data_IF_984954156099
#
_entry.id   IF_984954156099
#
_cell.length_a   1.000
_cell.length_b   1.000
_cell.length_c   1.000
_cell.angle_alpha   90.00
_cell.angle_beta   90.00
_cell.angle_gamma   90.00
#
_symmetry.space_group_name_H-M   'P 1'
#
loop_
_entity.id
_entity.type
_entity.pdbx_description
1 polymer ?
#
# COMPACT_ATOMS: atom_id res chain seq x y z
N UNK A 1 -3.45 -20.23 -28.67
CA UNK A 1 -2.74 -20.24 -28.25
C UNK A 1 -1.96 -19.37 -27.83
N UNK A 2 -1.06 -19.80 -26.27
CA UNK A 2 -0.96 -19.30 -25.23
C UNK A 2 0.77 -18.82 -25.53
N UNK A 3 0.67 -17.57 -25.17
CA UNK A 3 2.51 -17.07 -25.46
C UNK A 3 2.85 -17.28 -23.93
N UNK A 4 3.24 -18.21 -23.37
CA UNK A 4 3.77 -18.33 -22.06
C UNK A 4 5.22 -17.65 -22.09
N UNK A 5 5.35 -16.31 -22.02
CA UNK A 5 6.69 -15.61 -22.16
C UNK A 5 7.45 -16.19 -20.85
N UNK A 6 8.07 -17.08 -20.45
CA UNK A 6 9.47 -17.30 -19.58
C UNK A 6 10.04 -15.79 -19.78
N UNK A 7 9.92 -14.82 -19.31
CA UNK A 7 10.95 -13.77 -19.17
C UNK A 7 11.97 -14.21 -18.43
N UNK A 8 13.10 -15.03 -19.21
CA UNK A 8 14.81 -14.79 -18.34
C UNK A 8 15.00 -13.46 -18.81
N UNK A 9 14.98 -12.66 -17.89
CA UNK A 9 15.67 -11.38 -18.08
C UNK A 9 17.63 -11.79 -18.33
N UNK A 10 17.79 -11.91 -18.89
CA UNK A 10 19.06 -11.63 -19.58
C UNK A 10 18.86 -10.92 -20.01
N UNK A 11 20.37 -9.61 -19.66
CA UNK A 11 20.44 -8.25 -19.82
C UNK A 11 20.48 -8.81 -21.36
N UNK A 12 20.06 -7.17 -22.39
CA UNK A 12 20.39 -6.04 -22.44
C UNK A 12 19.44 -4.79 -21.95
N UNK A 13 20.10 -3.55 -21.96
CA UNK A 13 19.89 -2.55 -21.61
C UNK A 13 18.68 -1.93 -22.34
N UNK A 14 17.66 -2.64 -22.01
CA UNK A 14 15.97 -2.46 -22.05
C UNK A 14 15.85 -1.27 -20.85
N UNK A 15 15.70 -0.15 -20.44
CA UNK A 15 15.45 0.69 -19.58
C UNK A 15 14.13 0.56 -19.16
N UNK A 16 13.23 1.29 -20.27
CA UNK A 16 11.72 0.98 -19.92
C UNK A 16 10.91 0.05 -21.30
N UNK A 17 9.64 -0.59 -20.50
CA UNK A 17 8.81 -1.55 -21.17
C UNK A 17 8.23 -0.54 -21.98
N UNK A 18 8.00 -0.43 -22.97
CA UNK A 18 6.39 0.53 -23.59
C UNK A 18 5.45 -0.47 -24.68
N UNK A 19 4.30 -0.32 -24.26
CA UNK A 19 3.26 -1.35 -24.77
C UNK A 19 2.21 -0.31 -24.71
N UNK A 20 1.30 -0.92 -25.78
CA UNK A 20 -0.37 -0.20 -25.71
C UNK A 20 -0.67 -1.49 -24.75
N UNK A 21 -1.24 -1.98 -24.71
CA UNK A 21 -1.49 -3.31 -23.97
C UNK A 21 -0.60 -4.04 -22.96
N UNK A 22 -0.24 -4.12 -22.20
CA UNK A 22 -0.24 -5.72 -21.19
C UNK A 22 -0.73 -6.43 -20.21
N UNK A 23 -1.11 -7.81 -20.65
CA UNK A 23 -1.64 -8.46 -19.67
C UNK A 23 -0.54 -9.64 -19.28
N UNK A 24 -0.46 -9.17 -17.49
CA UNK A 24 0.32 -10.18 -16.99
C UNK A 24 0.20 -10.62 -15.75
N UNK A 25 0.25 -12.22 -15.87
CA UNK A 25 0.25 -13.44 -14.81
C UNK A 25 1.28 -14.02 -14.56
N UNK A 26 1.39 -13.79 -13.17
CA UNK A 26 2.84 -14.47 -12.39
C UNK A 26 2.04 -14.96 -11.58
N UNK A 27 2.25 -16.92 -11.47
CA UNK A 27 2.38 -17.50 -10.55
C UNK A 27 3.50 -18.10 -10.04
N UNK A 28 3.66 -18.45 -8.76
CA UNK A 28 4.98 -18.86 -7.93
C UNK A 28 4.67 -19.56 -7.27
N UNK A 29 5.04 -20.51 -6.85
CA UNK A 29 5.43 -21.54 -5.36
C UNK A 29 6.21 -22.06 -5.48
N UNK A 30 7.23 -21.92 -4.47
CA UNK A 30 8.92 -22.13 -4.25
C UNK A 30 9.07 -22.36 -2.65
N UNK A 31 9.94 -23.31 -2.70
CA UNK A 31 10.57 -23.00 -0.69
C UNK A 31 11.79 -21.76 -0.77
N UNK A 32 12.14 -21.35 -1.96
CA UNK A 32 13.30 -20.07 -2.14
C UNK A 32 12.54 -18.67 -1.80
N UNK A 33 13.84 -18.07 -2.18
CA UNK A 33 13.27 -16.37 -2.04
C UNK A 33 13.18 -16.09 -3.64
N UNK A 34 12.37 -15.48 -3.76
CA UNK A 34 11.58 -14.66 -5.18
C UNK A 34 12.14 -12.94 -4.96
N UNK A 35 12.61 -12.77 -6.01
CA UNK A 35 13.12 -11.61 -5.84
C UNK A 35 12.96 -11.02 -7.68
N UNK A 36 11.98 -10.05 -7.67
CA UNK A 36 11.67 -9.34 -8.77
C UNK A 36 11.78 -8.11 -8.69
N UNK A 37 12.51 -6.80 -10.15
CA UNK A 37 13.16 -6.10 -10.07
C UNK A 37 12.56 -5.45 -11.54
N UNK A 38 11.31 -4.47 -11.40
CA UNK A 38 11.07 -3.73 -12.87
C UNK A 38 11.47 -2.31 -12.49
N UNK A 39 12.25 -1.99 -13.72
CA UNK A 39 13.09 -0.34 -13.65
C UNK A 39 11.64 0.46 -13.88
N UNK A 40 10.78 0.48 -14.99
CA UNK A 40 10.49 1.40 -16.07
C UNK A 40 9.65 0.54 -16.69
N UNK A 41 8.32 0.80 -16.66
CA UNK A 41 7.11 -0.10 -17.83
C UNK A 41 6.38 1.35 -17.78
N UNK A 42 5.84 1.69 -18.75
CA UNK A 42 5.06 3.01 -19.94
C UNK A 42 4.26 1.93 -20.71
N UNK A 43 2.51 1.97 -20.50
CA UNK A 43 1.74 0.98 -21.06
C UNK A 43 0.27 1.65 -20.96
N UNK A 44 -0.79 1.91 -21.88
CA UNK A 44 -2.05 2.61 -21.59
C UNK A 44 -2.75 1.85 -21.01
N UNK A 45 -2.84 0.24 -21.08
CA UNK A 45 -3.66 -0.57 -20.52
C UNK A 45 -2.64 -1.90 -19.16
N UNK A 46 -2.98 -2.00 -18.43
CA UNK A 46 -2.38 -2.89 -17.62
C UNK A 46 -2.78 -3.63 -16.68
N UNK A 47 -3.29 -4.75 -16.96
CA UNK A 47 -3.82 -5.92 -15.84
C UNK A 47 -2.96 -6.77 -15.69
N UNK A 48 -2.30 -6.87 -14.22
CA UNK A 48 -0.94 -7.13 -13.74
C UNK A 48 -1.43 -8.02 -12.51
N UNK A 49 -1.62 -9.31 -12.58
CA UNK A 49 -1.80 -10.15 -11.73
C UNK A 49 -0.82 -10.88 -10.84
N UNK A 50 -0.47 -10.87 -9.56
CA UNK A 50 0.56 -11.57 -8.95
C UNK A 50 0.12 -12.61 -8.20
N UNK A 51 0.50 -14.00 -8.12
CA UNK A 51 0.36 -14.93 -6.73
C UNK A 51 1.36 -15.71 -6.47
N UNK A 52 1.80 -15.30 -5.15
CA UNK A 52 3.06 -16.35 -4.66
C UNK A 52 3.07 -16.19 -3.20
N UNK A 53 3.41 -17.91 -3.33
CA UNK A 53 3.33 -18.61 -2.33
C UNK A 53 4.73 -18.80 -2.07
N UNK A 54 5.93 -18.82 -0.89
CA UNK A 54 7.08 -18.66 -0.94
C UNK A 54 7.79 -18.82 0.74
N UNK A 55 8.23 -20.03 1.28
CA UNK A 55 8.96 -20.26 2.55
C UNK A 55 9.81 -19.36 2.92
N UNK A 56 10.24 -18.46 1.82
CA UNK A 56 11.83 -17.38 1.83
C UNK A 56 11.05 -16.15 1.67
N UNK A 57 11.84 -14.72 1.12
CA UNK A 57 11.95 -13.90 1.15
C UNK A 57 11.11 -13.52 -0.13
N UNK A 58 9.81 -12.65 0.10
CA UNK A 58 9.57 -12.00 -1.25
C UNK A 58 10.37 -10.50 -1.11
N UNK A 59 10.59 -10.15 -2.68
CA UNK A 59 11.24 -8.77 -2.59
C UNK A 59 11.24 -8.37 -3.85
N UNK A 60 9.91 -7.54 -3.90
CA UNK A 60 9.24 -7.04 -5.80
C UNK A 60 9.92 -5.58 -5.20
N UNK A 61 10.45 -5.13 -6.62
CA UNK A 61 10.71 -3.38 -6.23
C UNK A 61 10.29 -2.97 -8.16
N UNK A 62 9.28 -2.04 -8.16
CA UNK A 62 9.15 -1.61 -9.48
C UNK A 62 9.68 0.06 -9.22
N UNK A 63 10.15 0.58 -9.94
CA UNK A 63 10.54 1.98 -10.13
C UNK A 63 10.29 2.98 -10.48
N UNK A 64 9.46 2.99 -11.88
CA UNK A 64 8.82 3.27 -12.44
C UNK A 64 7.67 2.94 -13.12
N UNK A 65 6.08 3.02 -13.06
CA UNK A 65 5.28 2.77 -13.95
C UNK A 65 4.19 3.81 -14.43
N UNK A 66 3.91 4.41 -15.64
CA UNK A 66 3.13 5.15 -16.25
C UNK A 66 2.03 4.40 -17.07
N UNK A 67 0.63 4.12 -16.39
CA UNK A 67 -0.12 4.03 -17.26
C UNK A 67 -1.53 4.71 -17.62
N UNK A 68 -2.49 4.56 -18.77
CA UNK A 68 -3.82 5.39 -17.94
C UNK A 68 -4.56 5.03 -17.62
N UNK A 69 -4.55 2.99 -17.47
CA UNK A 69 -5.55 2.26 -16.59
C UNK A 69 -4.43 0.98 -15.83
N UNK A 70 -4.92 0.61 -14.89
CA UNK A 70 -3.90 -0.44 -13.90
C UNK A 70 -5.05 -0.67 -13.43
N UNK A 71 -5.14 -2.44 -13.80
CA UNK A 71 -5.29 -3.27 -12.77
C UNK A 71 -4.33 -3.90 -12.48
N UNK A 72 -3.89 -4.18 -10.50
CA UNK A 72 -3.25 -4.71 -10.31
C UNK A 72 -4.00 -5.57 -8.60
N UNK A 73 -3.40 -6.63 -9.21
CA UNK A 73 -4.00 -7.60 -8.31
C UNK A 73 -2.34 -8.62 -7.77
N UNK A 74 -2.28 -8.16 -6.39
CA UNK A 74 -1.27 -8.93 -5.85
C UNK A 74 -1.56 -10.44 -4.74
N UNK A 75 -1.84 -11.68 -4.85
CA UNK A 75 -1.69 -12.36 -3.69
C UNK A 75 -0.31 -13.00 -3.09
N UNK A 76 0.07 -13.04 -1.95
CA UNK A 76 1.11 -13.84 -1.20
C UNK A 76 0.76 -14.14 -0.42
N UNK A 77 1.83 -15.31 0.09
CA UNK A 77 1.63 -16.33 1.16
C UNK A 77 3.06 -16.22 1.35
N UNK A 78 3.71 -15.82 2.39
CA UNK A 78 4.90 -16.03 2.87
C UNK A 78 5.47 -16.68 4.42
N UNK A 79 6.30 -17.58 4.48
CA UNK A 79 6.44 -17.56 5.58
C UNK A 79 7.70 -16.85 6.72
N UNK A 80 8.50 -15.81 5.59
CA UNK A 80 9.74 -15.21 6.51
C UNK A 80 9.76 -13.58 6.37
N UNK A 81 9.64 -13.14 4.94
CA UNK A 81 9.48 -11.65 5.07
C UNK A 81 9.07 -11.13 3.24
N UNK A 82 8.23 -10.26 3.48
CA UNK A 82 7.69 -9.30 2.58
C UNK A 82 7.98 -7.92 2.14
N UNK A 83 9.00 -7.72 1.62
CA UNK A 83 9.47 -6.66 1.11
C UNK A 83 8.79 -5.83 -0.11
N UNK A 84 7.89 -4.91 -0.44
CA UNK A 84 7.05 -4.23 -1.64
C UNK A 84 7.64 -2.90 -1.84
N UNK A 85 8.49 -2.56 -2.74
CA UNK A 85 8.85 -1.10 -2.92
C UNK A 85 8.43 -0.66 -4.41
N UNK A 86 7.55 0.34 -4.04
CA UNK A 86 7.15 1.22 -5.42
C UNK A 86 7.91 2.87 -5.54
N UNK A 87 8.60 3.06 -6.78
CA UNK A 87 9.12 4.54 -6.63
C UNK A 87 8.26 5.77 -7.35
N UNK A 88 7.56 5.46 -8.03
CA UNK A 88 6.93 6.36 -9.02
C UNK A 88 5.87 5.67 -9.80
N UNK A 89 4.42 5.33 -9.23
CA UNK A 89 3.36 5.52 -10.39
C UNK A 89 2.72 6.76 -10.72
N UNK A 90 2.61 7.01 -11.68
CA UNK A 90 1.66 8.11 -12.65
C UNK A 90 0.52 7.03 -13.68
N UNK A 91 -1.09 7.30 -13.24
CA UNK A 91 -1.68 6.40 -14.09
C UNK A 91 -2.91 7.49 -13.79
N UNK A 92 -3.95 6.84 -14.97
CA UNK A 92 -5.26 8.07 -14.89
C UNK A 92 -5.91 7.48 -13.76
N UNK A 93 -6.59 6.19 -14.40
CA UNK A 93 -7.32 5.08 -13.13
C UNK A 93 -6.63 3.58 -12.76
N UNK A 94 -6.62 3.42 -11.38
CA UNK A 94 -5.70 2.53 -10.39
C UNK A 94 -6.98 1.94 -9.92
N UNK A 95 -6.77 0.55 -10.16
CA UNK A 95 -7.37 -0.34 -9.24
C UNK A 95 -6.66 -1.10 -8.79
N UNK A 96 -6.57 -1.02 -7.31
CA UNK A 96 -5.52 -1.81 -6.52
C UNK A 96 -5.61 -2.45 -5.56
N UNK A 97 -5.77 -4.26 -5.36
CA UNK A 97 -5.64 -5.39 -4.42
C UNK A 97 -4.84 -6.11 -4.17
N UNK A 98 -4.81 -5.93 -2.63
CA UNK A 98 -3.31 -6.95 -2.41
C UNK A 98 -3.87 -7.53 -0.99
N UNK A 99 -3.43 -8.98 -1.15
CA UNK A 99 -3.92 -9.72 -0.01
C UNK A 99 -2.51 -10.35 0.64
N UNK A 100 -1.50 -10.43 1.82
CA UNK A 100 -0.54 -10.48 2.00
C UNK A 100 -0.65 -11.31 3.61
N UNK A 101 -0.27 -12.27 3.49
CA UNK A 101 -0.03 -13.07 4.66
C UNK A 101 1.45 -13.49 4.60
N UNK A 102 1.77 -13.26 6.20
CA UNK A 102 3.28 -13.36 6.20
C UNK A 102 3.07 -13.85 7.86
N UNK A 103 4.23 -14.88 8.29
CA UNK A 103 4.24 -15.42 9.84
C UNK A 103 5.41 -14.06 10.11
N UNK A 104 5.87 -13.70 9.34
CA UNK A 104 6.88 -12.56 9.82
C UNK A 104 6.77 -11.45 9.22
N UNK A 105 7.87 -10.59 9.08
CA UNK A 105 7.33 -9.36 8.70
C UNK A 105 7.59 -8.55 7.00
N UNK A 106 6.36 -7.52 7.18
CA UNK A 106 5.66 -7.07 5.84
C UNK A 106 6.40 -5.40 5.86
N UNK A 107 7.40 -5.05 5.05
CA UNK A 107 7.46 -4.10 4.48
C UNK A 107 7.34 -3.34 3.32
N UNK A 108 6.12 -2.26 3.58
CA UNK A 108 5.72 -1.68 2.24
C UNK A 108 6.14 -0.53 2.00
N UNK A 109 7.32 0.06 1.10
CA UNK A 109 7.09 1.68 1.10
C UNK A 109 6.43 1.73 -0.56
N UNK A 110 6.31 2.89 -0.59
CA UNK A 110 5.54 3.54 -2.00
C UNK A 110 6.10 4.83 -1.38
N UNK A 111 6.61 5.93 -2.35
CA UNK A 111 7.55 6.59 -2.60
C UNK A 111 6.44 8.19 -2.89
N UNK A 112 5.96 7.79 -4.29
CA UNK A 112 5.49 8.65 -5.35
C UNK A 112 4.27 8.08 -5.95
N UNK A 113 2.60 8.40 -6.26
CA UNK A 113 1.86 7.49 -6.70
C UNK A 113 0.79 9.21 -7.05
N UNK A 114 0.62 9.46 -8.44
CA UNK A 114 -0.39 10.37 -9.16
C UNK A 114 -1.12 9.58 -9.41
N UNK A 115 -2.61 9.92 -9.67
CA UNK A 115 -3.66 9.30 -10.10
C UNK A 115 -4.88 10.39 -10.36
N UNK A 116 -5.53 10.16 -11.08
CA UNK A 116 -7.24 10.81 -11.54
C UNK A 116 -7.83 10.39 -10.58
N UNK A 117 -8.00 8.55 -10.63
CA UNK A 117 -9.10 7.72 -9.94
C UNK A 117 -7.74 6.87 -9.37
N UNK A 118 -8.47 6.94 -8.35
CA UNK A 118 -7.65 5.36 -7.11
C UNK A 118 -8.84 4.37 -6.12
N UNK A 119 -9.02 3.21 -6.48
CA UNK A 119 -9.38 1.99 -5.61
C UNK A 119 -8.52 1.36 -4.98
N UNK A 120 -8.30 1.70 -3.91
CA UNK A 120 -7.10 0.60 -3.20
C UNK A 120 -7.26 0.05 -1.84
N UNK A 121 -7.47 -1.64 -2.33
CA UNK A 121 -7.34 -2.32 -1.27
C UNK A 121 -6.68 -3.30 -0.69
N UNK A 122 -6.45 -2.98 0.80
CA UNK A 122 -5.26 -3.63 1.32
C UNK A 122 -5.66 -4.73 2.31
N UNK A 123 -5.23 -6.09 2.42
CA UNK A 123 -5.39 -7.12 3.35
C UNK A 123 -4.11 -7.21 3.96
N UNK A 124 -4.00 -7.17 5.03
CA UNK A 124 -2.27 -7.66 5.60
C UNK A 124 -2.86 -8.92 7.03
N UNK A 125 -2.27 -9.70 6.38
CA UNK A 125 -2.34 -10.95 8.23
C UNK A 125 -0.53 -10.90 8.10
N UNK A 126 -0.23 -10.79 9.06
CA UNK A 126 0.98 -11.11 9.88
C UNK A 126 1.39 -11.64 11.13
N UNK A 127 2.28 -11.97 11.57
CA UNK A 127 2.14 -12.90 13.06
C UNK A 127 3.63 -11.53 13.50
N UNK A 128 4.49 -11.19 12.93
CA UNK A 128 5.43 -10.44 13.70
C UNK A 128 5.23 -8.61 13.66
N UNK A 129 5.23 -8.05 11.90
CA UNK A 129 5.46 -6.78 12.40
C UNK A 129 5.35 -6.82 10.80
N UNK A 130 4.40 -5.15 10.75
CA UNK A 130 4.03 -4.51 9.79
C UNK A 130 4.78 -2.97 9.52
N UNK A 131 5.68 -2.65 8.75
CA UNK A 131 5.86 -1.16 8.29
C UNK A 131 5.39 -0.96 7.01
N UNK A 132 4.73 0.28 7.05
CA UNK A 132 3.76 0.86 5.68
C UNK A 132 4.34 2.16 5.58
N UNK A 133 4.87 2.69 4.84
CA UNK A 133 5.03 3.40 3.92
C UNK A 133 4.67 4.68 3.19
N UNK A 134 4.14 5.39 3.41
CA UNK A 134 3.37 6.10 1.75
C UNK A 134 3.94 7.85 1.78
N UNK A 135 5.27 7.81 0.87
CA UNK A 135 5.71 9.35 1.06
C UNK A 135 4.58 10.30 0.56
N UNK A 136 3.93 10.68 -1.16
CA UNK A 136 3.89 11.07 -1.27
C UNK A 136 2.39 10.87 -2.50
N UNK A 137 1.15 11.05 -1.92
CA UNK A 137 -0.10 10.76 -2.78
C UNK A 137 -0.54 11.61 -2.84
N UNK A 138 -0.79 12.22 -4.53
CA UNK A 138 -1.97 12.83 -5.17
C UNK A 138 -2.66 12.37 -5.97
N UNK A 139 -3.84 12.33 -5.38
CA UNK A 139 -4.92 12.08 -6.21
C UNK A 139 -5.80 13.09 -6.03
N UNK A 140 -6.76 12.92 -7.40
CA UNK A 140 -8.12 13.62 -7.27
C UNK A 140 -9.12 13.32 -6.70
N UNK A 141 -9.70 11.60 -7.04
CA UNK A 141 -10.75 11.10 -5.96
C UNK A 141 -10.19 9.40 -5.48
N UNK A 142 -9.66 9.58 -4.14
CA UNK A 142 -9.55 8.50 -3.78
C UNK A 142 -10.42 7.79 -2.41
N UNK A 143 -10.60 6.33 -3.33
CA UNK A 143 -11.62 4.75 -2.06
C UNK A 143 -10.35 3.77 -1.50
N UNK A 144 -10.00 4.38 -0.36
CA UNK A 144 -8.64 3.65 0.44
C UNK A 144 -9.82 2.62 1.12
N UNK A 145 -9.49 1.51 1.34
CA UNK A 145 -9.27 0.55 2.36
C UNK A 145 -9.02 -0.42 2.77
N UNK A 146 -8.40 -0.24 3.81
CA UNK A 146 -7.10 -0.90 4.55
C UNK A 146 -7.44 -1.92 5.98
N UNK A 147 -7.16 -2.98 6.26
CA UNK A 147 -7.08 -3.67 7.36
C UNK A 147 -5.85 -4.37 6.75
N UNK A 148 -5.54 -4.10 8.85
CA UNK A 148 -3.94 -5.07 8.88
C UNK A 148 -4.19 -5.71 10.61
N UNK A 149 -4.28 -6.69 10.23
CA UNK A 149 -4.27 -8.17 11.63
C UNK A 149 -3.15 -8.08 12.01
N UNK A 150 -2.28 -8.14 12.90
CA UNK A 150 -0.61 -8.29 13.31
C UNK A 150 -0.58 -8.75 14.75
N UNK A 151 0.22 -9.69 15.37
CA UNK A 151 0.28 -10.15 16.76
C UNK A 151 1.28 -9.37 17.35
N UNK A 152 2.08 -8.46 16.28
CA UNK A 152 3.13 -8.07 16.79
C UNK A 152 2.85 -6.11 16.21
N UNK A 153 4.17 -5.76 15.93
CA UNK A 153 3.94 -4.39 15.47
C UNK A 153 3.37 -3.66 14.60
N UNK A 154 2.46 -2.88 14.36
CA UNK A 154 2.26 -2.03 13.48
C UNK A 154 3.41 -0.35 13.02
N UNK A 155 3.53 -0.43 12.54
CA UNK A 155 4.19 0.96 11.74
C UNK A 155 3.61 1.46 10.74
N UNK A 156 2.88 2.38 10.82
CA UNK A 156 2.22 2.94 9.72
C UNK A 156 2.77 4.70 9.79
N UNK A 157 3.80 4.71 8.49
CA UNK A 157 3.83 6.59 7.87
C UNK A 157 3.16 7.02 6.78
N UNK A 158 2.33 8.00 6.84
CA UNK A 158 1.87 8.55 6.28
C UNK A 158 2.65 10.20 5.83
N UNK A 159 3.75 10.61 4.87
CA UNK A 159 4.08 12.15 4.80
C UNK A 159 2.95 13.07 4.48
N UNK A 160 2.34 12.99 3.09
CA UNK A 160 1.60 13.78 2.11
C UNK A 160 0.59 13.21 1.54
N UNK A 161 -0.54 13.50 1.51
CA UNK A 161 -1.90 12.72 0.89
C UNK A 161 -2.38 14.29 0.52
N UNK A 162 -2.15 14.55 -0.74
CA UNK A 162 -3.17 15.46 -1.36
C UNK A 162 -4.34 15.10 -2.20
N UNK A 163 -6.15 15.31 -1.65
CA UNK A 163 -7.04 14.75 -2.73
C UNK A 163 -7.92 15.83 -3.10
N UNK A 164 -8.56 15.52 -3.97
CA UNK A 164 -10.36 16.25 -3.84
C UNK A 164 -11.07 15.89 -2.69
N UNK A 165 -11.22 14.41 -3.40
CA UNK A 165 -12.32 13.35 -2.37
C UNK A 165 -11.39 12.32 -2.06
N UNK A 166 -11.70 12.04 -0.03
CA UNK A 166 -11.30 11.29 0.27
C UNK A 166 -11.72 10.60 1.03
N UNK A 167 -12.40 8.74 0.47
CA UNK A 167 -12.97 8.16 1.42
C UNK A 167 -11.96 6.91 1.82
N UNK A 168 -11.87 6.79 2.95
CA UNK A 168 -10.72 6.47 3.78
C UNK A 168 -11.34 5.52 5.17
N UNK A 169 -11.35 3.92 4.70
CA UNK A 169 -11.51 3.14 5.89
C UNK A 169 -10.27 2.40 6.57
N UNK A 170 -10.02 2.61 7.70
CA UNK A 170 -8.82 1.66 8.37
C UNK A 170 -9.44 1.14 9.78
N UNK A 171 -9.10 -0.43 9.32
CA UNK A 171 -9.20 -1.56 10.31
C UNK A 171 -7.89 -1.91 11.28
N UNK A 172 -7.54 -1.91 12.18
CA UNK A 172 -5.95 -2.04 12.83
C UNK A 172 -6.38 -2.86 14.30
N UNK A 173 -6.14 -4.25 13.81
CA UNK A 173 -5.81 -5.22 15.32
C UNK A 173 -4.89 -5.75 15.43
N UNK A 174 -4.16 -5.47 16.52
CA UNK A 174 -3.25 -5.83 17.25
C UNK A 174 -2.95 -5.83 18.09
N UNK A 175 -1.66 -7.79 18.60
CA UNK A 175 -1.95 -7.23 20.50
C UNK A 175 -1.08 -7.41 21.19
N UNK A 176 0.33 -6.04 20.16
CA UNK A 176 0.98 -5.49 20.80
C UNK A 176 1.39 -3.83 20.51
N UNK A 177 1.85 -3.11 19.62
CA UNK A 177 2.04 -2.16 19.63
C UNK A 177 1.70 -0.98 17.91
N UNK A 178 1.22 -0.19 18.52
CA UNK A 178 0.53 0.73 17.07
C UNK A 178 1.23 1.52 17.08
N UNK A 179 2.30 2.35 16.34
CA UNK A 179 2.34 3.50 15.64
C UNK A 179 2.08 3.77 14.08
N UNK A 180 0.98 4.89 14.26
CA UNK A 180 0.38 5.56 13.18
C UNK A 180 0.97 7.16 13.35
N UNK A 181 1.46 7.51 11.93
CA UNK A 181 2.06 8.72 11.61
C UNK A 181 1.20 9.43 10.49
N UNK A 182 0.98 10.50 10.73
CA UNK A 182 0.26 11.45 9.95
C UNK A 182 1.13 12.50 9.44
N UNK A 183 1.71 13.00 8.59
CA UNK A 183 2.16 14.42 8.69
C UNK A 183 1.40 15.56 7.95
N UNK A 184 0.68 15.51 6.72
CA UNK A 184 0.53 16.10 6.24
C UNK A 184 -0.56 15.79 5.31
N UNK A 185 -2.30 15.73 5.36
CA UNK A 185 -3.29 15.46 4.61
C UNK A 185 -3.73 16.91 4.52
N UNK A 186 -4.15 17.12 2.83
CA UNK A 186 -5.22 18.17 2.40
C UNK A 186 -5.69 17.76 1.50
N UNK A 187 -7.30 17.68 2.01
CA UNK A 187 -8.63 17.57 1.47
C UNK A 187 -9.86 18.12 1.08
N UNK A 188 -9.94 18.32 0.20
CA UNK A 188 -11.58 19.21 -0.18
C UNK A 188 -12.73 18.65 1.04
N UNK A 189 -13.06 17.43 0.56
CA UNK A 189 -13.87 16.69 1.14
C UNK A 189 -13.21 15.28 1.62
N UNK A 190 -13.16 14.88 3.03
CA UNK A 190 -13.28 13.70 3.54
C UNK A 190 -14.17 12.96 4.40
N UNK A 191 -13.86 12.03 4.12
CA UNK A 191 -14.72 10.34 4.93
C UNK A 191 -14.13 9.32 5.41
N UNK A 192 -13.56 10.26 6.68
CA UNK A 192 -12.99 9.17 7.28
C UNK A 192 -12.81 8.16 8.49
N UNK A 193 -13.12 7.04 8.04
CA UNK A 193 -13.48 6.10 9.08
C UNK A 193 -12.31 5.48 9.70
N UNK A 194 -11.34 5.07 10.79
CA UNK A 194 -10.57 4.28 11.60
C UNK A 194 -10.82 3.35 12.75
N UNK A 195 -10.93 2.25 12.82
CA UNK A 195 -10.82 1.51 13.97
C UNK A 195 -9.56 1.06 13.82
N UNK A 196 -9.20 0.93 15.64
CA UNK A 196 -7.43 0.62 16.18
C UNK A 196 -7.96 -0.27 17.17
N UNK A 197 -7.81 -1.23 17.66
CA UNK A 197 -7.95 -2.46 18.58
C UNK A 197 -6.58 -2.86 18.62
N UNK A 198 -6.12 -2.75 20.09
CA UNK A 198 -4.98 -3.03 20.58
C UNK A 198 -4.77 -3.50 21.76
N UNK A 199 -4.34 -4.58 22.43
CA UNK A 199 -3.47 -5.01 23.69
C UNK A 199 -3.26 -4.74 24.34
N UNK A 200 -1.60 -3.73 23.47
CA UNK A 200 -1.32 -2.85 23.98
C UNK A 200 -1.14 -1.28 23.79
N UNK A 201 0.24 -0.84 23.60
CA UNK A 201 -0.06 0.91 23.22
C UNK A 201 -0.09 1.28 21.65
N UNK A 202 -0.89 2.34 21.79
CA UNK A 202 -0.96 2.99 21.00
C UNK A 202 -0.43 4.56 20.45
N UNK A 203 0.37 5.05 19.64
CA UNK A 203 1.05 6.19 19.64
C UNK A 203 0.56 6.39 18.16
N UNK A 204 -0.48 7.80 18.26
CA UNK A 204 -1.35 8.52 16.84
C UNK A 204 -0.22 9.91 17.05
N UNK A 205 0.31 10.30 16.01
CA UNK A 205 0.83 11.69 16.06
C UNK A 205 0.19 11.58 14.28
N UNK A 206 -0.69 13.27 14.28
CA UNK A 206 -1.15 13.79 13.01
C UNK A 206 -0.39 15.42 13.39
N UNK A 207 0.52 15.82 12.15
CA UNK A 207 1.33 16.84 12.41
C UNK A 207 0.12 18.18 11.87
N UNK A 208 -0.44 17.51 10.56
CA UNK A 208 -1.67 18.61 9.90
C UNK A 208 -2.54 17.87 8.94
N UNK A 209 -3.97 18.19 9.24
CA UNK A 209 -5.35 18.20 8.62
C UNK A 209 -5.64 19.26 7.87
N UNK A 210 -5.68 19.50 6.91
CA UNK A 210 -6.85 20.62 6.01
C UNK A 210 -7.49 19.97 5.65
N UNK A 211 -9.18 20.45 5.76
CA UNK A 211 -10.23 20.26 4.87
C UNK A 211 -11.27 21.32 4.94
N UNK A 212 -11.98 21.22 3.47
CA UNK A 212 -12.84 21.86 3.62
C UNK A 212 -14.58 21.12 4.16
N UNK A 213 -14.89 19.99 4.07
CA UNK A 213 -16.08 19.43 4.44
C UNK A 213 -15.28 18.00 4.74
N UNK A 214 -15.68 17.84 6.41
CA UNK A 214 -15.06 16.53 7.29
C UNK A 214 -15.97 15.61 7.98
N UNK A 215 -15.89 14.81 7.64
CA UNK A 215 -16.77 13.23 8.11
C UNK A 215 -15.41 12.52 9.14
N UNK A 216 -15.50 12.51 10.04
CA UNK A 216 -14.06 12.30 10.49
C UNK A 216 -14.58 11.49 11.79
N UNK A 217 -14.66 9.96 11.98
CA UNK A 217 -14.68 9.42 12.75
C UNK A 217 -13.51 8.19 13.26
N UNK A 218 -12.61 8.23 14.38
CA UNK A 218 -11.51 8.04 15.20
C UNK A 218 -12.73 6.61 16.47
N UNK A 219 -11.56 5.71 16.26
CA UNK A 219 -12.43 4.70 17.21
C UNK A 219 -10.97 3.39 17.96
N UNK A 220 -10.76 3.87 18.93
CA UNK A 220 -9.84 3.74 19.48
C UNK A 220 -10.38 2.46 20.75
N UNK A 221 -9.69 1.13 20.41
CA UNK A 221 -9.66 0.56 22.01
C UNK A 221 -8.02 -0.29 22.37
N UNK A 222 -8.11 -0.03 23.42
CA UNK A 222 -7.22 -0.76 24.48
C UNK A 222 -6.97 -0.92 25.68
N UNK A 223 -6.20 -2.48 25.96
CA UNK A 223 -6.53 -2.46 27.30
C UNK A 223 -4.67 -1.79 27.91
N UNK A 224 -4.08 -0.99 27.01
CA UNK A 224 -2.88 -0.45 27.62
C UNK A 224 -2.81 0.96 28.18
N UNK A 225 -2.12 1.72 26.95
CA UNK A 225 -1.40 3.47 26.85
C UNK A 225 -2.06 3.59 25.60
N UNK A 226 -2.52 4.94 25.79
CA UNK A 226 -2.92 5.93 24.28
C UNK A 226 -2.07 7.19 24.29
N UNK A 227 -1.27 7.30 23.56
CA UNK A 227 -0.34 9.01 23.18
C UNK A 227 -1.39 9.50 22.06
N UNK A 228 -1.93 10.52 21.97
CA UNK A 228 -2.31 11.62 20.57
C UNK A 228 -1.80 12.68 20.86
N UNK A 229 -1.35 12.58 19.38
CA UNK A 229 -0.70 13.77 19.37
C UNK A 229 -1.12 14.67 17.90
N UNK A 230 -2.28 15.70 18.22
CA UNK A 230 -2.67 16.69 16.81
C UNK A 230 -2.08 18.12 16.52
N UNK A 231 -1.00 18.31 15.72
CA UNK A 231 -0.55 19.43 15.91
C UNK A 231 -1.42 20.82 15.10
N UNK A 232 -1.79 20.59 14.12
CA UNK A 232 -3.01 21.16 13.08
C UNK A 232 -4.02 20.24 12.19
N UNK A 233 -5.39 21.29 12.80
CA UNK A 233 -6.71 20.88 11.82
C UNK A 233 -7.07 22.12 11.30
N UNK A 234 -7.49 22.09 10.08
CA UNK A 234 -8.15 23.37 9.55
C UNK A 234 -9.72 22.46 8.65
N UNK A 235 -10.49 23.35 9.36
CA UNK A 235 -12.02 22.85 8.23
C UNK A 235 -12.60 23.90 8.39
N UNK A 236 -13.14 24.46 7.44
CA UNK A 236 -14.05 25.67 6.88
C UNK A 236 -15.46 25.46 6.56
#
# INVERSE_FOLDING_TARGET
>A
MQASTRLALRTPKQACLVSSELNHLQLSTTSESVALKQACLVVSELNHWQDFTTSGFLDLKQACLVSSELNHLQLSTTSAFVALKQACLVVSELNHWQDLTTSGFLDLKQSCLVSSELNHLQLFTTSAFVALKQACLVVSELNHWQEVTTSGFLDLKQACLVSSELNHLQLFTTSAFVALKQACLVVSELNHWQEVTTSGFLDLKQACLVSSELNHLQLFTTSAFVALKQACLVSS
#
